data_IF_373685553069
#
_entry.id   IF_373685553069
#
_cell.length_a   1.000
_cell.length_b   1.000
_cell.length_c   1.000
_cell.angle_alpha   90.00
_cell.angle_beta   90.00
_cell.angle_gamma   90.00
#
_symmetry.space_group_name_H-M   'P 1'
#
loop_
_entity.id
_entity.type
_entity.pdbx_description
1 polymer ?
#
# COMPACT_ATOMS: atom_id res chain seq x y z
N UNK A 1 -1.34 4.26 29.31
CA UNK A 1 -1.49 3.88 28.03
C UNK A 1 -0.29 2.90 27.46
N UNK A 2 -1.13 2.20 26.53
CA UNK A 2 -0.59 0.74 26.14
C UNK A 2 0.48 0.50 24.95
N UNK A 3 0.73 1.55 24.42
CA UNK A 3 1.45 1.91 23.28
C UNK A 3 2.19 3.35 23.68
N UNK A 4 3.44 2.72 23.60
CA UNK A 4 4.60 4.08 24.32
C UNK A 4 5.35 5.12 22.74
N UNK A 5 5.51 3.59 21.73
CA UNK A 5 5.98 4.31 20.19
C UNK A 5 4.74 3.63 19.20
N UNK A 6 5.03 4.55 18.03
CA UNK A 6 3.91 4.25 16.96
C UNK A 6 4.83 4.64 15.94
N UNK A 7 4.96 3.46 14.72
CA UNK A 7 5.51 3.74 13.48
C UNK A 7 4.66 3.42 12.49
N UNK A 8 4.00 4.30 11.45
CA UNK A 8 3.72 4.24 10.52
C UNK A 8 4.75 4.59 9.09
N UNK A 9 4.20 3.71 8.38
CA UNK A 9 4.78 3.41 7.15
C UNK A 9 3.90 3.32 6.11
N UNK A 10 3.76 3.78 5.07
CA UNK A 10 3.14 4.20 3.73
C UNK A 10 1.50 3.72 3.93
N UNK A 11 1.14 4.92 4.96
CA UNK A 11 -0.35 4.36 5.00
C UNK A 11 -1.49 5.88 5.67
N UNK A 12 -2.66 5.87 5.83
CA UNK A 12 -3.29 6.73 5.88
C UNK A 12 -4.12 6.76 7.07
N UNK A 13 -4.89 7.74 7.05
CA UNK A 13 -5.87 7.75 8.55
C UNK A 13 -7.50 7.84 8.46
N UNK A 14 -7.41 7.86 6.85
CA UNK A 14 -8.70 7.04 6.20
C UNK A 14 -8.65 6.67 4.33
N UNK A 15 -9.34 6.37 3.91
CA UNK A 15 -9.14 5.79 2.56
C UNK A 15 -9.63 7.33 1.78
N UNK A 16 -8.29 7.56 0.88
CA UNK A 16 -8.41 8.65 -0.19
C UNK A 16 -9.65 8.71 -1.12
N UNK A 17 -10.09 9.34 -1.76
CA UNK A 17 -10.45 8.90 -3.13
C UNK A 17 -9.66 8.22 -4.52
N UNK A 18 -8.73 8.72 -3.98
CA UNK A 18 -7.36 7.29 -5.52
C UNK A 18 -7.62 6.42 -4.94
N UNK A 19 -7.45 5.73 -3.26
CA UNK A 19 -7.34 4.47 -2.94
C UNK A 19 -8.79 3.93 -3.46
N UNK A 20 -9.65 4.52 -3.15
CA UNK A 20 -10.88 4.06 -3.28
C UNK A 20 -10.76 3.96 -5.05
N UNK A 21 -10.64 4.90 -5.87
CA UNK A 21 -10.83 4.46 -7.20
C UNK A 21 -10.29 3.47 -7.44
N UNK A 22 -8.79 3.13 -7.06
CA UNK A 22 -8.25 2.16 -7.68
C UNK A 22 -8.49 0.93 -6.55
N UNK A 23 -9.19 0.66 -6.02
CA UNK A 23 -9.87 -0.57 -5.20
C UNK A 23 -11.26 -0.67 -6.24
N UNK A 24 -12.02 0.22 -6.32
CA UNK A 24 -12.64 -0.01 -7.30
C UNK A 24 -12.85 -0.48 -8.43
N UNK A 25 -11.82 -0.19 -9.42
CA UNK A 25 -11.02 -0.85 -10.74
C UNK A 25 -10.86 -2.15 -10.31
N UNK A 26 -10.17 -2.87 -9.20
CA UNK A 26 -10.23 -4.37 -8.86
C UNK A 26 -11.96 -4.78 -8.49
N UNK A 27 -12.45 -4.10 -7.93
CA UNK A 27 -13.70 -4.60 -7.86
C UNK A 27 -14.79 -4.71 -9.18
N UNK A 28 -14.88 -4.26 -9.94
CA UNK A 28 -15.01 -4.01 -11.37
C UNK A 28 -14.39 -5.24 -12.31
N UNK A 29 -13.29 -5.47 -12.06
CA UNK A 29 -12.61 -6.79 -12.60
C UNK A 29 -13.22 -7.96 -12.22
N UNK A 30 -13.16 -8.23 -10.86
CA UNK A 30 -13.83 -9.38 -10.13
C UNK A 30 -15.21 -9.36 -10.74
N UNK A 31 -16.20 -8.67 -10.78
CA UNK A 31 -17.33 -8.21 -10.98
C UNK A 31 -17.90 -8.84 -12.33
N UNK A 32 -16.65 -8.64 -13.38
CA UNK A 32 -16.92 -9.35 -14.94
C UNK A 32 -16.86 -10.13 -15.13
N UNK A 33 -16.06 -11.01 -14.05
CA UNK A 33 -16.02 -13.00 -14.06
C UNK A 33 -17.50 -13.15 -13.83
N UNK A 34 -18.13 -13.93 -15.15
CA UNK A 34 -19.27 -14.29 -15.20
C UNK A 34 -19.71 -15.43 -14.08
N UNK A 35 -18.75 -15.95 -13.36
CA UNK A 35 -19.13 -17.38 -12.25
C UNK A 35 -18.98 -16.38 -11.09
N UNK A 36 -18.56 -14.89 -10.99
CA UNK A 36 -18.63 -14.39 -9.47
C UNK A 36 -20.45 -14.17 -8.92
N UNK A 37 -20.46 -14.26 -8.04
CA UNK A 37 -21.71 -14.03 -7.45
C UNK A 37 -22.32 -15.71 -6.93
N UNK A 38 -21.91 -17.20 -7.78
CA UNK A 38 -21.95 -18.61 -7.54
C UNK A 38 -21.85 -18.66 -6.40
N UNK A 39 -22.69 -19.50 -5.82
CA UNK A 39 -22.51 -19.99 -4.81
C UNK A 39 -21.11 -20.99 -4.04
N UNK A 40 -19.64 -20.88 -5.01
CA UNK A 40 -18.70 -22.01 -4.54
C UNK A 40 -17.32 -20.88 -4.45
N UNK A 41 -16.27 -21.74 -3.68
CA UNK A 41 -15.11 -20.63 -3.50
C UNK A 41 -14.13 -20.44 -4.97
N UNK A 42 -14.16 -20.99 -5.84
CA UNK A 42 -13.75 -20.90 -6.93
C UNK A 42 -14.47 -19.68 -8.32
N UNK A 43 -15.44 -19.40 -7.67
CA UNK A 43 -16.11 -18.15 -8.42
C UNK A 43 -15.44 -16.82 -8.29
N UNK A 44 -15.48 -16.18 -9.44
CA UNK A 44 -15.06 -15.03 -9.64
C UNK A 44 -13.19 -15.16 -9.84
N UNK A 45 -12.79 -16.28 -10.26
CA UNK A 45 -10.67 -16.24 -10.27
C UNK A 45 -10.48 -16.10 -10.78
N UNK A 46 -11.12 -15.49 -11.76
CA UNK A 46 -10.24 -15.05 -13.58
C UNK A 46 -10.17 -13.57 -12.88
N UNK A 47 -11.48 -12.78 -12.59
CA UNK A 47 -11.89 -11.71 -12.19
C UNK A 47 -10.43 -11.13 -11.06
N UNK A 48 -10.41 -12.10 -9.87
CA UNK A 48 -9.50 -12.02 -8.92
C UNK A 48 -7.88 -11.72 -9.42
N UNK A 49 -7.56 -12.47 -10.47
CA UNK A 49 -6.45 -12.60 -11.32
C UNK A 49 -5.92 -11.18 -11.82
N UNK A 50 -7.37 -10.70 -12.65
CA UNK A 50 -7.40 -9.48 -12.87
C UNK A 50 -7.31 -8.52 -11.83
N UNK A 51 -7.62 -8.24 -11.13
CA UNK A 51 -7.71 -7.40 -9.98
C UNK A 51 -6.41 -7.73 -9.18
N UNK A 52 -5.46 -8.40 -9.02
CA UNK A 52 -4.96 -8.49 -8.56
C UNK A 52 -3.88 -7.67 -9.61
N UNK A 53 -3.50 -7.93 -10.87
CA UNK A 53 -2.71 -7.22 -11.72
C UNK A 53 -2.84 -5.81 -11.72
N UNK A 54 -4.14 -5.22 -11.52
CA UNK A 54 -4.70 -3.78 -11.39
C UNK A 54 -3.58 -3.14 -9.74
N UNK A 55 -3.70 -4.19 -9.13
CA UNK A 55 -3.76 -3.46 -7.36
C UNK A 55 -1.66 -3.93 -7.54
N UNK A 56 -1.70 -4.56 -8.36
CA UNK A 56 0.08 -4.54 -8.25
C UNK A 56 0.82 -3.92 -8.85
N UNK A 57 -0.10 -2.82 -10.17
CA UNK A 57 0.72 -1.83 -10.62
C UNK A 57 1.11 -0.61 -10.27
N UNK A 58 0.02 -0.16 -8.70
CA UNK A 58 -0.10 0.62 -7.85
C UNK A 58 1.01 0.19 -6.45
N UNK A 59 1.53 -0.91 -6.37
CA UNK A 59 2.51 -0.99 -5.24
C UNK A 59 3.54 -0.65 -5.98
N UNK A 60 4.01 -0.73 -7.36
CA UNK A 60 5.04 -0.96 -7.70
C UNK A 60 5.21 0.43 -8.25
N UNK A 61 6.71 0.95 -8.08
CA UNK A 61 7.29 2.59 -9.38
C UNK A 61 7.52 2.47 -10.57
N UNK A 62 7.25 3.30 -11.50
CA UNK A 62 7.40 2.74 -12.82
C UNK A 62 8.65 3.00 -13.00
N UNK A 63 10.05 3.16 -12.50
CA UNK A 63 11.37 3.16 -12.74
C UNK A 63 11.84 1.71 -11.63
N UNK A 64 11.00 1.31 -11.19
CA UNK A 64 11.50 0.18 -10.24
C UNK A 64 10.84 -1.20 -11.39
N UNK A 65 9.79 -0.63 -11.96
CA UNK A 65 9.09 -2.00 -12.74
C UNK A 65 9.90 -2.12 -14.41
N UNK A 66 10.20 -1.05 -14.77
CA UNK A 66 10.75 -0.69 -15.71
C UNK A 66 12.40 -1.63 -15.91
N UNK A 67 13.11 -0.78 -14.84
CA UNK A 67 14.39 -1.85 -14.52
C UNK A 67 14.40 -3.60 -14.42
N UNK A 68 13.25 -4.04 -13.21
CA UNK A 68 13.34 -5.09 -13.20
C UNK A 68 12.58 -6.20 -14.05
N UNK A 69 11.49 -5.46 -14.90
CA UNK A 69 11.10 -6.58 -15.96
C UNK A 69 11.04 -6.06 -17.79
N UNK A 70 12.05 -5.26 -18.05
CA UNK A 70 12.69 -5.24 -19.17
C UNK A 70 13.32 -6.41 -19.76
N UNK A 71 12.89 -6.56 -20.91
CA UNK A 71 12.70 -7.23 -21.80
C UNK A 71 14.15 -8.04 -22.50
N UNK A 72 14.68 -9.24 -22.43
CA UNK A 72 16.12 -9.50 -22.64
C UNK A 72 16.54 -10.04 -23.78
N UNK A 73 15.60 -9.90 -24.75
CA UNK A 73 15.50 -10.16 -26.14
C UNK A 73 14.95 -8.90 -27.04
N UNK A 74 14.77 -8.59 -28.33
CA UNK A 74 14.61 -7.71 -28.65
C UNK A 74 13.33 -8.14 -29.39
N UNK A 75 13.12 -9.63 -30.06
CA UNK A 75 11.81 -10.01 -30.33
C UNK A 75 11.49 -10.89 -29.03
N UNK A 76 10.81 -10.93 -27.55
CA UNK A 76 10.56 -11.78 -27.17
C UNK A 76 9.03 -12.44 -27.83
N UNK A 77 9.06 -14.25 -27.60
CA UNK A 77 7.94 -14.99 -27.54
C UNK A 77 6.81 -14.12 -26.63
N UNK A 78 7.07 -13.67 -25.67
CA UNK A 78 6.00 -13.10 -24.55
C UNK A 78 7.07 -12.14 -23.72
N UNK A 79 6.16 -11.13 -23.71
CA UNK A 79 7.01 -9.54 -23.14
C UNK A 79 7.06 -10.50 -21.02
N UNK A 80 8.05 -9.75 -20.70
CA UNK A 80 8.23 -9.92 -19.49
C UNK A 80 7.18 -9.95 -18.45
N UNK A 81 7.02 -8.40 -18.70
CA UNK A 81 6.35 -7.69 -18.03
C UNK A 81 4.84 -8.42 -18.37
N UNK A 82 4.19 -8.62 -19.33
CA UNK A 82 3.28 -9.42 -19.56
C UNK A 82 2.89 -10.94 -18.91
N UNK A 83 4.03 -11.63 -18.50
CA UNK A 83 3.90 -12.51 -17.97
C UNK A 83 4.21 -12.57 -16.28
N UNK A 84 4.71 -11.72 -15.94
CA UNK A 84 4.91 -11.00 -14.68
C UNK A 84 3.57 -11.03 -13.93
N UNK A 85 2.82 -9.84 -14.99
CA UNK A 85 1.57 -9.87 -14.78
C UNK A 85 0.60 -10.99 -14.26
N UNK A 86 0.35 -11.72 -15.44
CA UNK A 86 -0.41 -13.25 -15.27
C UNK A 86 -0.16 -14.01 -14.24
N UNK A 87 1.44 -13.74 -14.01
CA UNK A 87 1.90 -15.06 -12.77
C UNK A 87 1.14 -14.03 -11.40
N UNK A 88 1.49 -12.77 -11.28
CA UNK A 88 1.28 -12.53 -9.86
C UNK A 88 -0.72 -12.55 -9.70
N UNK A 89 -0.88 -12.29 -10.61
CA UNK A 89 -2.55 -12.37 -10.36
C UNK A 89 -3.12 -13.99 -10.29
N UNK A 90 -2.24 -14.98 -11.00
CA UNK A 90 -2.07 -16.62 -10.75
C UNK A 90 -1.94 -17.00 -9.13
N UNK A 91 -0.94 -16.08 -9.04
CA UNK A 91 -0.19 -16.46 -7.40
C UNK A 91 -0.92 -16.27 -6.57
N UNK A 92 -1.69 -14.68 -6.53
CA UNK A 92 -2.74 -14.53 -5.48
C UNK A 92 -3.87 -15.85 -5.14
N UNK A 93 -4.65 -16.10 -6.48
CA UNK A 93 -5.98 -17.04 -6.63
C UNK A 93 -5.01 -18.46 -5.58
N UNK A 94 -3.94 -18.96 -5.39
CA UNK A 94 -3.85 -19.84 -4.82
C UNK A 94 -3.82 -19.17 -3.23
N UNK A 95 -4.01 -18.23 -2.68
CA UNK A 95 -3.97 -17.64 -1.37
C UNK A 95 -5.36 -17.32 -1.04
N UNK A 96 -5.74 -16.96 -2.25
CA UNK A 96 -7.41 -16.11 -1.41
C UNK A 96 -8.33 -16.52 -2.86
N UNK A 97 -9.31 -16.06 -2.34
CA UNK A 97 -10.70 -16.19 -3.41
C UNK A 97 -11.24 -14.88 -3.32
N UNK A 98 -12.29 -14.74 -4.16
CA UNK A 98 -12.99 -13.20 -4.83
C UNK A 98 -13.71 -12.80 -3.78
N UNK A 99 -14.29 -13.80 -3.04
CA UNK A 99 -15.09 -12.66 -1.97
C UNK A 99 -14.24 -12.61 -0.88
N UNK A 100 -13.28 -13.01 -0.31
CA UNK A 100 -12.53 -12.79 0.72
C UNK A 100 -11.84 -11.56 0.13
N UNK A 101 -11.02 -11.31 -0.85
CA UNK A 101 -10.53 -10.26 -1.46
C UNK A 101 -11.46 -9.10 -1.86
N UNK A 102 -12.52 -9.69 -2.29
CA UNK A 102 -13.55 -8.37 -2.84
C UNK A 102 -14.03 -7.35 -1.07
N UNK A 103 -14.10 -8.79 -0.30
CA UNK A 103 -14.60 -8.13 1.42
C UNK A 103 -13.37 -7.26 1.97
N UNK A 104 -12.24 -7.27 1.77
CA UNK A 104 -10.84 -6.72 2.20
C UNK A 104 -11.07 -5.21 1.48
N UNK A 105 -11.54 -5.07 0.18
CA UNK A 105 -11.30 -4.23 -0.98
C UNK A 105 -12.40 -3.13 0.26
N UNK A 106 -13.89 -3.63 0.78
CA UNK A 106 -14.28 -2.69 0.56
C UNK A 106 -13.93 -2.44 2.46
N UNK A 107 -13.88 -3.30 3.59
CA UNK A 107 -13.44 -2.92 4.28
C UNK A 107 -12.27 -2.10 4.43
N UNK A 108 -11.55 -1.63 3.06
CA UNK A 108 -10.17 -0.29 3.70
C UNK A 108 -10.64 0.51 2.60
N UNK A 109 -11.79 0.13 2.03
CA UNK A 109 -12.52 2.15 1.48
C UNK A 109 -13.73 2.44 2.56
N UNK A 110 -13.74 1.83 3.78
CA UNK A 110 -14.45 1.99 4.59
C UNK A 110 -13.20 2.77 6.07
N UNK A 111 -12.32 2.52 5.54
CA UNK A 111 -10.99 3.00 6.40
C UNK A 111 -11.45 4.46 7.00
N UNK A 112 -11.22 4.61 8.34
CA UNK A 112 -11.58 5.85 8.70
C UNK A 112 -11.22 6.21 10.35
N UNK A 113 -10.37 6.41 10.64
CA UNK A 113 -9.90 6.17 12.24
C UNK A 113 -10.53 7.32 13.08
N UNK A 114 -11.06 8.56 12.71
CA UNK A 114 -11.84 9.86 12.64
C UNK A 114 -13.39 8.88 13.03
N UNK A 115 -13.88 8.00 12.39
CA UNK A 115 -15.49 7.71 12.50
C UNK A 115 -15.40 7.30 14.27
N UNK A 116 -16.39 8.02 14.75
CA UNK A 116 -17.28 7.66 16.06
C UNK A 116 -16.35 8.68 17.35
N UNK A 117 -15.10 9.61 16.46
CA UNK A 117 -14.10 9.82 17.66
C UNK A 117 -13.96 11.21 17.07
N UNK A 118 -14.87 11.97 16.34
CA UNK A 118 -14.94 13.56 16.19
C UNK A 118 -14.34 14.06 15.02
N UNK A 119 -14.26 13.22 13.92
CA UNK A 119 -13.77 12.83 13.06
C UNK A 119 -11.95 13.02 12.82
N UNK A 120 -11.55 12.89 11.77
CA UNK A 120 -9.82 12.70 11.72
C UNK A 120 -8.66 13.38 12.56
N UNK A 121 -9.25 14.52 12.38
CA UNK A 121 -8.41 15.05 13.51
C UNK A 121 -8.15 15.10 14.22
N UNK A 122 -9.66 15.28 14.95
CA UNK A 122 -9.59 14.94 16.59
C UNK A 122 -9.02 13.70 16.97
N UNK A 123 -9.16 12.26 15.66
CA UNK A 123 -8.66 10.78 16.71
C UNK A 123 -7.30 11.71 16.61
N UNK A 124 -6.85 12.06 15.66
CA UNK A 124 -5.41 11.84 15.05
C UNK A 124 -4.73 13.04 16.26
N UNK A 125 -5.10 13.76 16.71
CA UNK A 125 -4.57 14.84 17.78
C UNK A 125 -4.88 14.18 19.21
N UNK A 126 -5.21 12.67 19.61
CA UNK A 126 -5.33 11.97 20.49
C UNK A 126 -4.05 10.88 20.56
N UNK A 127 -3.19 10.91 19.76
CA UNK A 127 -2.38 9.97 19.38
C UNK A 127 -1.54 10.49 20.53
N UNK A 128 -0.73 9.85 21.82
CA UNK A 128 -0.23 10.75 22.70
C UNK A 128 1.23 10.10 22.58
N UNK A 129 1.31 8.73 22.06
CA UNK A 129 2.96 7.62 21.72
C UNK A 129 3.93 8.57 21.09
N UNK A 130 4.65 8.81 21.22
CA UNK A 130 6.11 8.84 20.07
C UNK A 130 5.68 8.33 18.86
N UNK A 131 5.34 9.16 17.75
CA UNK A 131 5.00 8.79 16.75
C UNK A 131 5.95 8.88 15.72
N UNK A 132 6.56 8.30 14.82
CA UNK A 132 7.47 8.10 13.28
C UNK A 132 6.51 7.71 12.04
N UNK A 133 6.54 8.61 11.29
CA UNK A 133 6.27 8.44 9.72
C UNK A 133 7.01 8.06 9.11
N UNK A 134 6.91 7.22 8.28
CA UNK A 134 7.86 7.27 6.85
C UNK A 134 7.13 7.15 6.03
N UNK A 135 7.09 7.83 5.10
CA UNK A 135 7.05 7.89 3.47
C UNK A 135 7.71 6.98 2.33
N UNK A 136 7.19 6.69 1.21
CA UNK A 136 8.23 6.41 -0.11
C UNK A 136 8.02 7.10 -1.00
N UNK A 137 9.48 7.82 -1.53
CA UNK A 137 9.41 9.28 -2.98
C UNK A 137 8.89 8.52 -3.63
N UNK A 138 8.62 7.16 -4.41
CA UNK A 138 7.86 6.87 -5.29
C UNK A 138 6.13 6.01 -5.36
N UNK A 139 5.89 6.66 -3.74
CA UNK A 139 4.63 5.47 -3.86
C UNK A 139 3.31 6.89 -4.34
N UNK A 140 2.32 5.67 -4.71
CA UNK A 140 1.69 6.67 -5.53
C UNK A 140 0.38 6.14 -4.84
N UNK A 141 0.09 5.30 -3.97
CA UNK A 141 -1.23 5.15 -3.14
C UNK A 141 -1.09 5.94 -1.76
N UNK A 142 -0.16 6.00 -1.19
CA UNK A 142 -0.11 6.90 -0.04
C UNK A 142 1.33 7.72 0.12
N UNK A 143 0.72 8.96 -0.81
CA UNK A 143 1.69 9.60 -1.20
C UNK A 143 2.79 10.27 -0.33
N UNK A 144 3.93 10.93 -0.52
CA UNK A 144 4.23 12.25 0.48
C UNK A 144 4.38 12.91 0.80
N UNK A 145 3.32 13.52 0.20
CA UNK A 145 2.29 14.95 0.78
C UNK A 145 1.22 14.52 1.82
N UNK A 146 0.29 13.16 1.31
CA UNK A 146 -0.70 12.42 2.27
C UNK A 146 0.40 12.40 3.54
N UNK A 147 1.21 11.60 3.68
CA UNK A 147 2.51 11.14 4.50
C UNK A 147 2.67 12.49 5.55
N UNK A 148 3.09 13.37 4.74
CA UNK A 148 3.63 14.73 5.43
C UNK A 148 2.29 15.57 6.23
N UNK A 149 0.99 15.39 5.19
CA UNK A 149 -0.38 16.09 5.73
C UNK A 149 -0.69 15.13 7.03
N UNK A 150 -0.32 13.94 7.41
CA UNK A 150 -0.71 12.60 8.42
C UNK A 150 -0.03 13.22 9.20
N UNK A 151 1.50 13.31 9.11
CA UNK A 151 2.21 14.05 10.26
C UNK A 151 1.85 15.27 10.96
N UNK A 152 1.32 16.34 10.24
CA UNK A 152 1.02 17.40 10.65
C UNK A 152 -0.13 17.38 11.71
N UNK A 153 -0.67 16.39 11.08
CA UNK A 153 -2.05 16.27 12.20
C UNK A 153 -1.95 15.50 13.65
N UNK A 154 -0.71 15.02 13.57
CA UNK A 154 0.00 13.55 15.03
C UNK A 154 0.82 14.95 15.95
N UNK A 155 0.27 15.33 16.75
CA UNK A 155 1.26 16.15 18.11
C UNK A 155 2.53 15.39 17.86
N UNK A 156 3.72 16.28 17.95
CA UNK A 156 5.41 15.83 18.17
C UNK A 156 5.50 14.72 17.40
N UNK A 157 5.09 14.25 16.39
CA UNK A 157 5.30 13.09 15.49
C UNK A 157 6.42 13.52 14.52
N UNK A 158 7.37 12.56 14.11
CA UNK A 158 8.61 12.83 13.29
C UNK A 158 8.35 12.03 12.25
N UNK A 159 8.79 12.88 10.94
CA UNK A 159 8.45 12.08 9.39
C UNK A 159 9.89 12.40 8.70
N UNK A 160 10.00 11.09 8.13
CA UNK A 160 10.83 10.27 7.10
C UNK A 160 10.80 9.93 6.08
N UNK A 161 11.53 9.95 4.71
CA UNK A 161 11.16 9.68 3.73
C UNK A 161 12.71 8.39 3.10
N UNK A 162 11.72 7.47 2.47
CA UNK A 162 13.17 6.37 2.00
C UNK A 162 13.37 6.51 0.44
N UNK A 163 13.96 6.90 0.15
CA UNK A 163 14.65 6.77 -1.77
C UNK A 163 14.35 5.79 -1.82
N UNK A 164 13.23 5.16 -3.04
CA UNK A 164 13.31 3.67 -3.27
C UNK A 164 12.07 3.95 -4.95
N UNK A 165 13.17 3.52 -5.82
CA UNK A 165 12.02 3.48 -7.49
C UNK A 165 10.94 2.08 -7.03
N UNK A 166 10.73 1.77 -6.32
CA UNK A 166 9.84 0.53 -6.40
C UNK A 166 8.59 0.82 -5.62
N UNK A 167 8.44 2.52 -5.58
CA UNK A 167 7.34 2.78 -4.78
C UNK A 167 6.37 2.44 -4.01
N UNK A 168 5.27 1.72 -3.29
CA UNK A 168 4.95 1.47 -2.24
C UNK A 168 5.49 0.49 -1.35
N UNK A 169 6.02 -0.96 -2.52
CA UNK A 169 6.84 -1.88 -2.13
C UNK A 169 7.92 -1.52 -1.64
N UNK A 170 8.67 -0.32 -1.72
CA UNK A 170 9.67 0.38 -1.26
C UNK A 170 10.05 -0.56 -0.27
N UNK A 171 9.43 0.07 1.17
CA UNK A 171 9.76 -0.65 2.75
C UNK A 171 9.89 -1.82 2.77
N UNK A 172 9.59 -2.81 2.01
CA UNK A 172 10.09 -4.32 1.52
C UNK A 172 11.22 -4.54 1.09
N UNK A 173 12.24 -3.56 0.10
CA UNK A 173 13.33 -3.57 -0.48
C UNK A 173 14.49 -2.59 0.38
N UNK A 174 13.83 -1.81 0.65
CA UNK A 174 15.10 -0.56 1.22
C UNK A 174 15.31 -0.59 2.76
N UNK A 175 16.04 -2.27 3.15
CA UNK A 175 15.90 -2.30 4.43
C UNK A 175 17.27 -1.61 5.23
N UNK A 176 18.18 -1.17 4.64
CA UNK A 176 19.42 -0.38 5.23
C UNK A 176 18.64 0.95 5.86
N UNK A 177 17.77 1.53 4.45
CA UNK A 177 17.15 3.26 4.96
C UNK A 177 16.48 3.12 6.00
N UNK A 178 15.77 2.20 5.67
CA UNK A 178 14.35 1.83 7.23
C UNK A 178 14.83 1.27 8.73
N UNK A 179 16.43 0.77 8.30
CA UNK A 179 17.16 0.28 10.01
C UNK A 179 17.92 1.58 10.44
N UNK A 180 18.19 2.58 9.46
CA UNK A 180 18.82 3.72 10.20
C UNK A 180 17.93 5.06 10.67
N UNK A 181 16.53 4.73 10.09
CA UNK A 181 15.71 5.58 10.72
C UNK A 181 14.87 4.88 11.93
N UNK A 182 14.85 3.78 11.92
CA UNK A 182 13.74 2.86 12.90
C UNK A 182 14.48 2.39 13.92
N UNK A 183 16.09 2.30 13.90
CA UNK A 183 16.83 1.86 14.96
C UNK A 183 17.12 2.98 16.02
N UNK A 184 17.34 4.41 15.70
CA UNK A 184 17.45 5.75 16.68
C UNK A 184 16.25 5.65 17.68
N UNK A 185 15.05 6.20 16.64
CA UNK A 185 13.87 6.02 17.23
C UNK A 185 13.27 4.92 18.01
N UNK A 186 13.21 3.44 18.13
CA UNK A 186 13.12 2.44 19.23
C UNK A 186 14.26 2.49 20.03
N UNK A 187 15.43 2.95 20.41
CA UNK A 187 16.23 3.35 21.15
C UNK A 187 15.36 3.99 22.18
N UNK A 188 15.03 5.29 21.28
CA UNK A 188 14.82 6.79 22.02
C UNK A 188 15.45 7.72 21.69
N UNK A 189 16.50 7.68 21.04
CA UNK A 189 17.27 8.40 20.41
C UNK A 189 16.65 9.36 19.64
N UNK A 190 17.20 10.87 19.49
CA UNK A 190 16.54 11.34 18.22
C UNK A 190 16.76 11.03 17.18
N UNK A 191 15.58 10.85 15.92
CA UNK A 191 16.13 10.75 14.51
C UNK A 191 16.64 11.92 14.03
N UNK A 192 17.99 12.11 13.19
CA UNK A 192 18.67 12.96 12.20
C UNK A 192 17.67 12.87 11.11
N UNK A 193 17.26 14.35 10.80
CA UNK A 193 15.83 14.57 10.19
C UNK A 193 17.12 15.19 8.64
N UNK A 194 17.10 14.03 7.65
CA UNK A 194 17.32 14.70 6.52
C UNK A 194 16.61 15.08 6.29
N UNK A 195 16.84 16.36 5.88
CA UNK A 195 16.43 17.90 5.34
C UNK A 195 16.67 17.74 3.60
#
# INVERSE_FOLDING_TARGET
>A
ERIARLVLIATAAKASPWTIAIDETQRMAIEADATFGQPRNDAGMKGLAAARAIGLLTYRGAAGYNLTQQDREELPAAHRASTYQQYQGEKLCRRYNAYSYYAILNAFDTHDVGRGRGGTDAALARIAARTLLVGITTDMIFTPAEMRALQRQIPGSEYHEIDSPFGHDGFLVEHEQLNDILRPFMEGQPTENNN
#
